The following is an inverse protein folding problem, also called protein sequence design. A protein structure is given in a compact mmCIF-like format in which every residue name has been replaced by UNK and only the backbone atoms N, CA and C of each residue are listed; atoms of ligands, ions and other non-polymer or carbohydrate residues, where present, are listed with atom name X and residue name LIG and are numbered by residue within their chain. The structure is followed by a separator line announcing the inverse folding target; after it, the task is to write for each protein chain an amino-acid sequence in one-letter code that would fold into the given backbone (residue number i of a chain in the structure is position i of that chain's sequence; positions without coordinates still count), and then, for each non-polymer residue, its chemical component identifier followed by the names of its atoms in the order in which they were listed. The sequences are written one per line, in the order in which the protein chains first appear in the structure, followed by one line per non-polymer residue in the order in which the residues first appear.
data_IF_906705568664
#
_entry.id   IF_906705568664
#
_cell.length_a   1.000
_cell.length_b   1.000
_cell.length_c   1.000
_cell.angle_alpha   90.00
_cell.angle_beta   90.00
_cell.angle_gamma   90.00
#
_symmetry.space_group_name_H-M   'P 1'
#
loop_
_entity.id
_entity.type
_entity.pdbx_description
1 polymer ?
#
# COMPACT_ATOMS: atom_id res chain seq x y z
N UNK A 1 -57.35 -8.49 0.61
CA UNK A 1 -57.31 -9.96 0.02
C UNK A 1 -56.54 -10.48 -0.53
N UNK A 2 -55.56 -10.94 -0.29
CA UNK A 2 -54.22 -11.52 -0.77
C UNK A 2 -52.89 -10.38 -0.88
N UNK A 3 -52.07 -10.03 0.61
CA UNK A 3 -51.23 -11.23 0.69
C UNK A 3 -50.21 -12.02 -0.66
N UNK A 4 -49.01 -12.30 -0.46
CA UNK A 4 -47.77 -11.74 0.46
C UNK A 4 -46.68 -12.00 -0.40
N UNK A 5 -45.69 -11.60 0.11
CA UNK A 5 -44.00 -12.64 0.30
C UNK A 5 -43.06 -11.47 -0.74
N UNK A 6 -42.05 -10.53 0.01
CA UNK A 6 -40.80 -10.39 0.77
C UNK A 6 -40.16 -11.05 0.72
N UNK A 7 -38.32 -11.25 0.50
CA UNK A 7 -37.72 -12.64 0.76
C UNK A 7 -36.50 -11.09 0.54
N UNK A 8 -36.37 -11.24 2.09
CA UNK A 8 -35.19 -10.42 2.76
C UNK A 8 -34.00 -11.75 3.25
N UNK A 9 -33.12 -11.37 2.86
CA UNK A 9 -31.72 -12.82 3.13
C UNK A 9 -30.68 -11.79 4.46
N UNK A 10 -31.53 -12.06 5.27
CA UNK A 10 -30.15 -12.01 6.76
C UNK A 10 -29.18 -12.47 6.64
N UNK A 11 -28.07 -12.05 6.53
CA UNK A 11 -27.02 -13.27 6.79
C UNK A 11 -26.37 -12.60 8.15
N UNK A 12 -26.28 -14.20 9.19
CA UNK A 12 -26.40 -14.12 10.56
C UNK A 12 -24.99 -14.14 10.26
N UNK A 13 -24.07 -13.33 11.26
CA UNK A 13 -22.63 -13.38 11.96
C UNK A 13 -22.54 -13.67 13.52
N UNK A 14 -22.31 -15.57 13.60
CA UNK A 14 -22.13 -15.50 15.30
C UNK A 14 -20.96 -16.58 14.75
N UNK A 15 -19.90 -16.48 15.54
CA UNK A 15 -19.45 -16.98 16.74
C UNK A 15 -18.93 -18.71 16.26
N UNK A 16 -17.51 -18.67 16.73
CA UNK A 16 -16.76 -19.83 17.00
C UNK A 16 -15.50 -19.52 17.91
N UNK A 17 -15.73 -19.38 19.50
CA UNK A 17 -14.74 -19.10 20.47
C UNK A 17 -15.36 -20.53 20.76
N UNK A 18 -14.81 -21.06 21.55
CA UNK A 18 -14.47 -21.57 22.82
C UNK A 18 -13.20 -22.58 22.65
N UNK A 19 -12.00 -22.43 23.74
CA UNK A 19 -11.51 -22.67 24.96
C UNK A 19 -11.55 -23.98 24.73
N UNK A 20 -10.07 -25.12 25.17
CA UNK A 20 -9.67 -25.69 26.66
C UNK A 20 -8.36 -26.01 26.59
N UNK A 21 -8.50 -25.92 27.74
CA UNK A 21 -6.88 -26.39 28.30
C UNK A 21 -6.08 -27.83 28.90
N UNK A 22 -4.82 -28.21 28.75
CA UNK A 22 -4.41 -29.02 29.99
C UNK A 22 -3.39 -29.80 29.29
N UNK A 23 -2.37 -29.53 29.72
CA UNK A 23 -0.93 -30.08 29.59
C UNK A 23 -0.67 -31.61 30.30
N UNK A 24 0.88 -32.10 30.56
CA UNK A 24 2.21 -32.71 29.98
C UNK A 24 1.95 -34.26 30.43
N UNK A 25 2.86 -35.32 29.94
CA UNK A 25 3.70 -36.37 30.56
C UNK A 25 4.62 -36.11 29.87
N UNK A 26 5.75 -36.76 30.74
CA UNK A 26 7.12 -36.88 30.70
C UNK A 26 7.35 -38.32 30.08
N UNK A 27 8.74 -38.46 29.63
CA UNK A 27 9.38 -40.17 29.49
C UNK A 27 10.91 -39.79 28.86
N UNK A 28 11.72 -39.77 28.89
CA UNK A 28 13.07 -40.57 28.92
C UNK A 28 13.93 -40.84 28.07
N UNK A 29 15.32 -40.03 28.11
CA UNK A 29 16.39 -40.80 27.68
C UNK A 29 16.50 -41.18 26.32
N UNK A 30 18.15 -41.03 25.72
CA UNK A 30 19.26 -42.06 24.76
C UNK A 30 20.10 -41.27 24.39
N UNK A 31 21.21 -40.35 24.99
CA UNK A 31 22.61 -40.84 23.98
C UNK A 31 23.03 -41.11 22.68
N UNK A 32 23.71 -40.03 22.22
CA UNK A 32 24.79 -39.72 21.54
C UNK A 32 25.23 -40.26 20.34
N UNK A 33 25.59 -39.71 19.20
CA UNK A 33 27.02 -39.77 18.11
C UNK A 33 26.89 -38.55 17.43
N UNK A 34 27.98 -38.00 17.04
CA UNK A 34 28.24 -36.90 16.13
C UNK A 34 28.11 -37.52 14.44
N UNK A 35 27.95 -35.85 13.86
CA UNK A 35 28.82 -35.73 12.45
C UNK A 35 28.50 -34.30 11.90
N UNK A 36 29.01 -34.15 11.63
CA UNK A 36 29.66 -32.46 11.20
C UNK A 36 29.04 -32.82 9.59
N UNK A 37 29.00 -31.42 9.44
CA UNK A 37 28.86 -30.86 7.96
C UNK A 37 28.67 -30.79 6.56
N UNK A 38 28.33 -30.47 5.85
CA UNK A 38 28.59 -29.45 4.26
C UNK A 38 27.15 -28.70 3.41
N UNK A 39 26.89 -27.89 3.86
CA UNK A 39 25.57 -26.93 3.57
C UNK A 39 26.54 -25.84 2.51
N UNK A 40 25.99 -26.19 1.30
CA UNK A 40 26.67 -24.84 0.27
C UNK A 40 26.01 -23.73 0.27
N UNK A 41 27.06 -22.42 0.32
CA UNK A 41 26.29 -21.01 0.48
C UNK A 41 25.78 -20.18 -0.52
N UNK A 42 24.19 -19.91 -0.45
CA UNK A 42 23.70 -18.48 -1.32
C UNK A 42 24.56 -17.63 -1.56
N UNK A 43 24.71 -16.69 -2.80
CA UNK A 43 25.22 -15.79 -3.32
C UNK A 43 24.60 -14.96 -1.95
N UNK A 44 25.28 -14.43 -1.80
CA UNK A 44 25.72 -12.96 -0.41
C UNK A 44 24.83 -11.49 -0.73
N UNK A 45 24.26 -10.99 -0.53
CA UNK A 45 24.09 -9.31 -0.05
C UNK A 45 25.50 -8.90 -0.46
N UNK A 46 25.91 -7.40 -0.34
CA UNK A 46 26.92 -6.81 -0.10
C UNK A 46 27.25 -6.68 1.63
N UNK A 47 27.42 -7.67 2.38
CA UNK A 47 27.94 -7.46 3.63
C UNK A 47 29.24 -6.65 3.79
N UNK A 48 29.20 -5.62 4.59
CA UNK A 48 30.00 -4.56 5.17
C UNK A 48 29.95 -5.22 6.73
N UNK A 49 31.70 -4.93 6.85
CA UNK A 49 32.01 -5.75 7.91
C UNK A 49 32.70 -4.29 8.93
N UNK A 50 32.34 -4.44 10.33
CA UNK A 50 32.97 -3.26 11.06
C UNK A 50 34.59 -4.24 11.97
N UNK A 51 35.27 -3.37 12.72
CA UNK A 51 36.76 -3.74 13.11
C UNK A 51 36.50 -4.91 14.16
N UNK A 52 35.21 -5.10 14.45
CA UNK A 52 34.98 -6.35 15.10
C UNK A 52 33.92 -7.20 14.64
N UNK A 53 33.64 -7.59 13.31
CA UNK A 53 33.15 -8.75 12.54
C UNK A 53 31.50 -9.04 12.76
N UNK A 54 31.34 -7.80 13.07
CA UNK A 54 29.59 -7.50 13.14
C UNK A 54 29.10 -7.42 11.94
N UNK A 55 28.25 -8.24 10.89
CA UNK A 55 27.37 -7.98 9.87
C UNK A 55 25.77 -7.31 10.28
N UNK A 56 26.39 -6.49 9.58
CA UNK A 56 24.93 -5.58 9.68
C UNK A 56 24.51 -5.07 7.86
N UNK A 57 22.80 -5.50 8.03
CA UNK A 57 22.26 -5.13 6.80
C UNK A 57 22.43 -3.54 6.50
N UNK A 58 22.57 -2.91 5.69
CA UNK A 58 22.63 -1.37 5.66
C UNK A 58 20.75 -1.22 5.50
N UNK A 59 20.42 -0.66 6.16
CA UNK A 59 18.76 -0.38 6.04
C UNK A 59 18.57 1.09 5.08
N UNK A 60 18.26 1.42 3.99
CA UNK A 60 18.20 2.33 3.24
C UNK A 60 17.73 3.37 4.55
N UNK A 61 17.82 4.17 4.82
CA UNK A 61 16.98 4.79 5.72
C UNK A 61 15.75 5.73 5.08
N UNK A 62 14.38 5.46 5.37
CA UNK A 62 13.29 5.62 4.59
C UNK A 62 13.76 7.37 4.83
N UNK A 63 13.45 8.18 3.84
CA UNK A 63 14.15 9.95 3.75
C UNK A 63 12.71 10.27 4.15
N UNK A 64 12.28 10.53 5.11
CA UNK A 64 11.15 11.24 5.73
C UNK A 64 11.35 12.96 5.55
N UNK A 65 10.80 13.54 4.13
CA UNK A 65 10.79 14.37 3.42
C UNK A 65 11.10 15.78 4.36
N UNK A 66 12.65 16.41 4.35
CA UNK A 66 12.36 17.30 5.76
C UNK A 66 11.41 18.27 5.59
N UNK A 67 10.15 18.36 6.30
CA UNK A 67 9.27 19.21 6.53
C UNK A 67 9.97 20.56 7.31
N UNK A 68 10.20 21.60 5.82
CA UNK A 68 10.62 22.83 5.98
C UNK A 68 9.56 23.71 7.23
N UNK A 69 10.54 23.94 7.98
CA UNK A 69 10.14 24.95 8.87
C UNK A 69 9.18 26.32 8.35
N UNK A 70 9.17 26.57 7.41
CA UNK A 70 9.21 27.49 6.67
C UNK A 70 8.50 27.37 5.14
N UNK A 71 7.09 26.92 5.23
CA UNK A 71 6.10 26.54 4.22
C UNK A 71 5.76 27.63 3.68
N UNK A 72 6.11 27.65 2.33
CA UNK A 72 5.63 28.56 1.72
C UNK A 72 3.83 28.81 1.23
N UNK A 73 3.26 29.46 0.77
CA UNK A 73 1.61 29.83 0.32
C UNK A 73 1.67 28.54 -0.28
N UNK A 74 2.66 28.77 -1.40
CA UNK A 74 2.43 27.35 -2.58
C UNK A 74 2.48 26.17 -1.83
N UNK A 75 3.10 25.73 -0.97
CA UNK A 75 3.59 24.17 0.07
C UNK A 75 1.97 24.33 0.67
N UNK A 76 0.79 25.61 1.23
CA UNK A 76 0.10 25.33 1.73
C UNK A 76 -1.02 24.84 0.82
N UNK A 77 -0.69 25.50 -0.44
CA UNK A 77 -1.89 25.13 -1.48
C UNK A 77 -1.57 23.36 -2.35
N UNK A 78 -0.52 23.63 -2.45
CA UNK A 78 -0.20 21.89 -2.57
C UNK A 78 -0.86 20.88 -1.89
N UNK A 79 -0.16 20.89 -0.15
CA UNK A 79 -0.71 20.55 0.62
C UNK A 79 -2.34 20.52 1.35
N UNK A 80 -3.24 21.35 0.49
CA UNK A 80 -4.47 21.61 0.22
C UNK A 80 -4.84 20.88 -0.62
N UNK A 81 -4.47 20.76 -1.47
CA UNK A 81 -5.01 19.86 -3.01
C UNK A 81 -4.88 18.10 -2.82
N UNK A 82 -3.67 17.67 -1.66
CA UNK A 82 -3.41 16.17 -1.39
C UNK A 82 -4.33 16.15 -0.25
N UNK A 83 -4.91 16.48 0.25
CA UNK A 83 -5.56 16.14 1.21
C UNK A 83 -7.01 15.67 0.47
N UNK A 84 -7.27 16.14 -0.48
CA UNK A 84 -8.51 16.00 -1.36
C UNK A 84 -8.01 15.78 -2.79
N UNK A 85 -7.22 15.15 -3.16
CA UNK A 85 -6.70 14.66 -4.68
C UNK A 85 -7.56 13.91 -5.44
N UNK A 86 -8.10 12.84 -5.06
CA UNK A 86 -9.36 11.63 -5.19
C UNK A 86 -10.90 12.77 -5.85
N UNK A 87 -10.87 13.44 -5.43
CA UNK A 87 -12.20 14.53 -5.84
C UNK A 87 -11.99 15.19 -7.11
N UNK A 88 -10.53 15.45 -7.68
CA UNK A 88 -10.15 16.38 -8.63
C UNK A 88 -9.58 15.62 -9.74
N UNK A 89 -7.77 14.55 -9.18
CA UNK A 89 -7.52 14.25 -9.98
C UNK A 89 -7.72 12.33 -10.48
N UNK A 90 -7.21 12.38 -11.97
CA UNK A 90 -7.81 10.95 -12.08
C UNK A 90 -7.04 9.97 -11.68
N UNK A 91 -7.93 8.43 -11.35
CA UNK A 91 -7.73 7.65 -10.58
C UNK A 91 -5.84 7.19 -10.83
N UNK A 92 -5.06 7.26 -9.76
CA UNK A 92 -3.52 6.90 -9.61
C UNK A 92 -3.87 5.64 -8.92
N UNK A 93 -2.80 4.63 -9.26
CA UNK A 93 -2.42 4.18 -10.85
C UNK A 93 -3.75 4.16 -11.73
N UNK A 94 -3.12 4.30 -13.00
CA UNK A 94 -4.65 4.14 -13.68
C UNK A 94 -4.64 2.50 -13.87
N UNK A 95 -6.42 2.51 -14.10
CA UNK A 95 -6.98 1.00 -14.02
C UNK A 95 -6.49 0.01 -15.07
N UNK A 96 -5.88 0.68 -16.44
CA UNK A 96 -5.04 0.13 -17.09
C UNK A 96 -4.08 0.08 -17.35
N UNK A 97 -2.93 0.71 -16.23
CA UNK A 97 -1.45 0.26 -16.78
C UNK A 97 -0.77 -1.10 -16.25
N UNK A 98 0.14 -1.25 -17.98
CA UNK A 98 0.96 -2.17 -17.73
C UNK A 98 2.05 -2.33 -17.25
N UNK A 99 1.80 -3.11 -16.48
CA UNK A 99 3.18 -3.22 -15.62
C UNK A 99 4.43 -4.55 -15.84
N UNK A 100 3.82 -4.77 -17.15
CA UNK A 100 4.80 -6.03 -17.60
C UNK A 100 6.47 -5.26 -17.93
N UNK A 101 6.82 -3.78 -18.14
CA UNK A 101 8.48 -3.41 -18.47
C UNK A 101 8.68 -3.53 -17.19
N UNK A 102 8.14 -3.15 -15.87
CA UNK A 102 8.26 -2.99 -14.68
C UNK A 102 8.76 -3.98 -14.29
N UNK A 103 8.18 -5.21 -14.23
CA UNK A 103 8.04 -6.53 -13.61
C UNK A 103 9.51 -7.35 -14.03
N UNK A 104 9.82 -7.20 -15.79
CA UNK A 104 10.56 -7.59 -16.78
C UNK A 104 12.06 -6.61 -16.22
N UNK A 105 12.20 -5.51 -15.48
CA UNK A 105 12.92 -4.99 -15.19
C UNK A 105 13.22 -4.60 -13.80
N UNK A 106 12.70 -5.65 -12.58
CA UNK A 106 12.77 -6.22 -11.48
C UNK A 106 12.91 -7.48 -11.61
N UNK A 107 13.59 -8.29 -12.53
CA UNK A 107 13.40 -10.04 -12.67
C UNK A 107 12.33 -10.48 -11.79
N UNK A 108 11.03 -9.65 -12.00
CA UNK A 108 9.99 -10.28 -11.33
C UNK A 108 8.80 -11.02 -12.26
N UNK A 109 7.97 -12.33 -11.78
CA UNK A 109 7.01 -12.73 -12.73
C UNK A 109 5.93 -12.88 -11.38
N UNK A 110 4.76 -12.31 -12.17
CA UNK A 110 3.21 -12.69 -11.20
C UNK A 110 3.05 -13.69 -11.54
N UNK A 111 2.37 -14.17 -10.41
CA UNK A 111 1.56 -14.99 -10.41
C UNK A 111 0.37 -14.84 -9.68
N UNK A 112 -0.90 -15.74 -9.73
CA UNK A 112 -2.16 -15.54 -8.85
C UNK A 112 -1.41 -16.04 -7.49
N UNK A 113 -2.20 -15.45 -6.70
CA UNK A 113 -2.02 -16.17 -5.08
C UNK A 113 -2.48 -17.67 -4.68
N UNK A 114 -3.25 -18.12 -5.43
CA UNK A 114 -3.17 -19.47 -5.26
C UNK A 114 -2.31 -20.45 -5.95
N UNK A 115 -1.74 -19.95 -6.93
CA UNK A 115 -0.90 -20.41 -7.69
C UNK A 115 0.66 -20.17 -6.97
N UNK A 116 1.12 -19.15 -6.05
CA UNK A 116 2.27 -18.56 -5.67
C UNK A 116 3.07 -19.36 -4.73
N UNK A 117 2.17 -20.99 -4.04
CA UNK A 117 3.15 -21.28 -3.28
C UNK A 117 3.92 -22.20 -3.93
N UNK A 118 2.96 -22.95 -4.95
CA UNK A 118 3.22 -23.92 -5.97
C UNK A 118 4.54 -23.93 -7.60
N UNK A 119 4.52 -22.51 -7.12
CA UNK A 119 5.98 -21.68 -8.19
C UNK A 119 7.06 -22.45 -7.53
N UNK A 120 8.64 -22.32 -8.63
CA UNK A 120 9.41 -22.04 -8.18
C UNK A 120 10.09 -20.67 -7.37
N UNK A 121 10.82 -20.46 -6.29
CA UNK A 121 11.28 -19.10 -6.00
C UNK A 121 11.53 -18.39 -6.62
N UNK A 122 12.72 -18.98 -7.65
CA UNK A 122 13.34 -17.78 -9.13
C UNK A 122 13.16 -19.11 -9.76
N UNK A 123 12.95 -18.97 -10.91
CA UNK A 123 13.14 -20.00 -12.32
C UNK A 123 14.21 -19.76 -12.98
N UNK A 124 14.34 -21.07 -13.72
CA UNK A 124 15.67 -20.95 -14.52
C UNK A 124 16.06 -19.88 -15.56
N UNK A 125 15.82 -18.30 -15.67
CA UNK A 125 15.77 -17.48 -16.62
C UNK A 125 16.21 -16.45 -15.16
N UNK A 126 16.51 -16.51 -13.88
CA UNK A 126 16.62 -15.65 -12.64
C UNK A 126 15.26 -14.78 -12.22
N UNK A 127 13.98 -14.77 -12.91
CA UNK A 127 13.06 -14.13 -12.38
C UNK A 127 12.29 -14.94 -11.20
N UNK A 128 12.12 -14.02 -9.99
CA UNK A 128 11.76 -14.37 -8.40
C UNK A 128 10.09 -14.04 -9.24
N UNK A 129 9.39 -15.35 -8.11
CA UNK A 129 8.16 -15.49 -8.33
C UNK A 129 7.88 -14.13 -7.33
N UNK A 130 6.45 -13.79 -7.99
CA UNK A 130 5.95 -12.20 -6.71
C UNK A 130 4.48 -12.82 -7.07
N UNK A 131 3.37 -12.00 -6.11
CA UNK A 131 2.30 -11.85 -6.60
C UNK A 131 1.72 -10.35 -6.06
N UNK A 132 0.50 -10.04 -6.51
CA UNK A 132 -0.08 -8.09 -6.31
C UNK A 132 -0.61 -8.51 -5.27
N UNK A 133 -0.52 -7.25 -4.72
CA UNK A 133 -1.34 -7.02 -3.21
C UNK A 133 -2.30 -7.08 -3.51
N UNK A 134 -4.08 -7.13 -3.12
CA UNK A 134 -5.21 -6.66 -3.76
C UNK A 134 -5.42 -5.63 -3.35
N UNK A 135 -5.42 -5.03 -1.99
CA UNK A 135 -5.65 -3.84 -1.71
C UNK A 135 -4.68 -2.77 -2.12
N UNK A 136 -3.46 -2.87 -3.01
CA UNK A 136 -2.70 -1.94 -3.39
C UNK A 136 -2.29 -2.28 -4.76
N UNK A 137 -3.07 -1.95 -5.77
CA UNK A 137 -2.39 -2.11 -7.35
C UNK A 137 -1.30 -1.37 -7.76
N UNK A 138 -0.72 -2.08 -8.20
CA UNK A 138 0.46 -1.69 -8.76
C UNK A 138 1.92 -2.52 -7.49
N UNK A 139 1.24 -2.76 -6.48
CA UNK A 139 2.51 -3.48 -5.53
C UNK A 139 2.61 -4.61 -5.27
N UNK A 140 3.79 -5.02 -5.94
CA UNK A 140 4.05 -6.80 -5.55
C UNK A 140 5.13 -7.28 -4.65
N UNK A 141 4.54 -8.08 -4.19
CA UNK A 141 5.52 -9.17 -3.31
C UNK A 141 6.36 -10.36 -3.54
N UNK A 142 7.61 -10.40 -3.12
CA UNK A 142 8.02 -11.55 -3.45
C UNK A 142 7.98 -13.08 -2.54
N UNK A 143 8.52 -14.02 -2.86
CA UNK A 143 8.99 -14.31 -1.98
C UNK A 143 9.67 -14.71 -0.83
N UNK A 144 10.34 -13.83 -0.90
CA UNK A 144 11.32 -13.30 0.73
C UNK A 144 10.72 -11.90 1.16
N UNK A 145 9.40 -11.66 0.71
CA UNK A 145 8.20 -11.19 1.21
C UNK A 145 8.75 -9.39 1.05
N UNK A 146 9.53 -8.88 0.06
CA UNK A 146 10.05 -7.82 -0.57
C UNK A 146 9.01 -7.36 -1.07
N UNK A 147 8.79 -6.02 -1.13
CA UNK A 147 7.53 -5.25 -1.73
C UNK A 147 7.91 -4.46 -2.82
N UNK A 148 7.32 -4.16 -4.17
CA UNK A 148 7.81 -3.44 -4.80
C UNK A 148 6.66 -2.71 -5.40
N UNK A 149 6.97 -1.30 -5.03
CA UNK A 149 5.85 -0.13 -5.61
C UNK A 149 6.18 0.11 -7.70
N UNK A 150 5.55 -0.74 -8.26
CA UNK A 150 5.37 -0.81 -9.97
C UNK A 150 4.42 0.63 -9.90
N UNK A 151 4.21 1.39 -9.30
CA UNK A 151 2.79 2.32 -10.13
C UNK A 151 4.01 3.44 -10.47
N UNK A 152 3.22 3.75 -11.73
CA UNK A 152 3.76 5.22 -12.38
C UNK A 152 3.95 6.21 -11.87
N UNK A 153 4.84 7.10 -11.75
CA UNK A 153 5.48 8.08 -11.25
C UNK A 153 4.95 9.31 -12.35
N UNK A 154 4.50 8.51 -13.47
CA UNK A 154 3.51 10.23 -14.05
C UNK A 154 2.41 10.11 -13.17
N UNK A 155 1.72 11.32 -12.88
CA UNK A 155 0.06 11.24 -13.02
C UNK A 155 0.14 11.32 -10.89
N UNK A 156 1.10 10.67 -10.45
CA UNK A 156 1.00 10.22 -8.85
C UNK A 156 1.01 11.57 -8.05
N UNK A 157 -0.38 11.45 -7.13
CA UNK A 157 -0.40 12.50 -6.65
C UNK A 157 0.60 12.99 -5.33
N UNK A 158 1.69 13.23 -5.46
CA UNK A 158 2.78 14.11 -4.67
C UNK A 158 3.02 15.25 -4.47
N UNK A 159 3.53 15.57 -3.65
CA UNK A 159 4.61 17.02 -3.23
C UNK A 159 5.04 17.13 -4.98
N UNK A 160 6.28 16.11 -5.09
CA UNK A 160 7.04 16.80 -6.12
C UNK A 160 6.23 16.88 -7.30
N UNK A 161 5.07 16.57 -7.81
CA UNK A 161 4.44 16.70 -9.36
C UNK A 161 3.05 17.85 -9.24
N UNK A 162 3.15 18.12 -7.71
CA UNK A 162 2.25 19.03 -7.67
C UNK A 162 2.53 20.39 -7.77
N UNK A 163 3.87 20.42 -6.91
CA UNK A 163 4.66 21.80 -6.50
C UNK A 163 4.92 22.24 -8.43
N UNK A 164 4.75 21.50 -9.19
CA UNK A 164 5.58 22.03 -10.33
C UNK A 164 4.27 22.62 -11.12
N UNK A 165 2.95 23.20 -10.57
CA UNK A 165 1.63 23.73 -10.98
C UNK A 165 1.88 24.71 -10.92
N UNK A 166 1.16 25.70 -11.58
CA UNK A 166 0.93 27.05 -11.26
C UNK A 166 0.29 27.62 -9.82
N UNK A 167 0.16 28.52 -8.97
CA UNK A 167 -0.52 29.10 -7.69
C UNK A 167 -1.93 29.21 -8.65
N UNK A 168 -2.33 29.70 -9.59
CA UNK A 168 -3.60 29.78 -10.05
C UNK A 168 -4.12 28.72 -10.41
N UNK A 169 -3.26 27.67 -10.99
CA UNK A 169 -3.87 25.97 -11.10
C UNK A 169 -4.37 25.71 -9.97
N UNK A 170 -3.38 25.36 -8.93
CA UNK A 170 -3.80 24.80 -7.84
C UNK A 170 -4.72 25.59 -7.11
N UNK A 171 -5.08 26.67 -7.32
CA UNK A 171 -6.34 26.97 -6.81
C UNK A 171 -7.15 26.44 -7.49
N UNK A 172 -7.52 26.59 -8.87
CA UNK A 172 -8.54 25.69 -9.33
C UNK A 172 -8.84 24.59 -9.11
N UNK A 173 -7.61 23.88 -9.13
CA UNK A 173 -7.80 21.98 -8.68
C UNK A 173 -8.54 22.45 -6.89
N UNK A 174 -8.35 23.02 -6.21
CA UNK A 174 -8.65 22.79 -4.95
C UNK A 174 -9.97 23.04 -5.13
N UNK A 175 -10.41 24.71 -5.84
CA UNK A 175 -11.67 24.86 -6.08
C UNK A 175 -12.99 23.67 -6.51
N UNK A 176 -12.20 23.47 -7.66
CA UNK A 176 -12.81 22.29 -8.49
C UNK A 176 -13.13 20.83 -7.01
N UNK A 177 -11.34 20.33 -6.67
CA UNK A 177 -12.03 19.34 -5.91
C UNK A 177 -13.18 19.16 -4.46
N UNK A 178 -12.99 20.73 -3.84
CA UNK A 178 -14.07 21.10 -2.63
C UNK A 178 -15.55 21.15 -3.51
N UNK A 179 -15.97 21.34 -4.77
CA UNK A 179 -17.30 21.60 -5.29
C UNK A 179 -17.72 20.26 -5.66
N UNK A 180 -16.49 19.10 -6.02
CA UNK A 180 -17.22 17.62 -5.98
C UNK A 180 -17.11 16.89 -4.98
N UNK A 181 -16.62 17.72 -3.98
CA UNK A 181 -16.54 16.73 -2.55
C UNK A 181 -17.81 17.24 -1.66
N UNK A 182 -18.16 18.57 -1.89
CA UNK A 182 -19.80 19.31 -1.48
C UNK A 182 -20.98 18.27 -1.67
N UNK A 183 -20.58 18.18 -3.51
CA UNK A 183 -21.69 17.10 -4.11
C UNK A 183 -21.24 15.57 -3.50
N UNK A 184 -20.72 15.11 -3.13
CA UNK A 184 -20.37 13.73 -2.79
C UNK A 184 -21.12 13.99 -1.22
N UNK A 185 -20.79 14.90 -0.44
CA UNK A 185 -21.20 14.63 1.15
C UNK A 185 -22.74 14.97 1.22
N UNK A 186 -23.12 15.59 0.09
CA UNK A 186 -24.70 16.23 -0.16
C UNK A 186 -25.76 14.87 -0.01
N UNK A 187 -24.82 13.85 -0.99
CA UNK A 187 -25.44 12.60 -1.09
C UNK A 187 -25.25 11.52 -0.20
N UNK A 188 -24.70 12.09 0.88
CA UNK A 188 -24.07 10.75 2.14
C UNK A 188 -25.39 10.58 2.33
N UNK A 189 -26.00 9.38 3.42
CA UNK A 189 -26.80 9.14 4.10
C UNK A 189 -26.65 9.46 5.32
N UNK A 190 -25.54 10.42 6.21
CA UNK A 190 -24.73 10.70 7.10
C UNK A 190 -25.29 12.42 7.25
N UNK A 191 -25.24 12.57 8.13
CA UNK A 191 -25.05 14.11 8.42
C UNK A 191 -24.02 14.60 8.68
N UNK A 192 -24.02 15.52 7.05
CA UNK A 192 -22.41 16.15 6.76
C UNK A 192 -22.73 17.56 6.65
N UNK A 193 -23.84 18.38 7.39
CA UNK A 193 -24.04 20.07 7.11
C UNK A 193 -23.31 20.43 7.80
N UNK A 194 -22.24 20.43 9.13
CA UNK A 194 -21.29 20.83 9.51
C UNK A 194 -20.03 20.93 8.49
N UNK A 195 -20.04 19.89 7.85
CA UNK A 195 -18.24 20.16 7.01
C UNK A 195 -18.63 20.35 5.48
N UNK A 196 -20.45 20.46 5.36
CA UNK A 196 -20.25 21.25 4.40
C UNK A 196 -20.62 22.52 3.98
N UNK A 197 -20.59 23.02 5.52
CA UNK A 197 -20.69 24.01 5.76
C UNK A 197 -19.12 24.93 6.08
N UNK A 198 -18.56 24.40 6.51
CA UNK A 198 -17.02 24.49 6.57
C UNK A 198 -16.34 24.76 4.98
N UNK A 199 -16.38 23.53 3.84
CA UNK A 199 -16.26 23.62 2.68
C UNK A 199 -16.82 24.83 2.11
N UNK A 200 -17.70 25.27 2.30
CA UNK A 200 -18.20 26.29 1.64
C UNK A 200 -17.20 27.83 2.26
N UNK A 201 -16.95 27.70 3.21
CA UNK A 201 -16.87 28.60 3.72
C UNK A 201 -14.90 29.01 3.27
N UNK A 202 -13.97 27.58 3.22
CA UNK A 202 -13.03 27.54 2.50
C UNK A 202 -13.39 27.95 0.73
N UNK A 203 -14.14 27.45 0.17
CA UNK A 203 -14.32 27.94 -1.21
C UNK A 203 -14.27 29.17 -1.49
N UNK A 204 -15.02 29.93 -0.34
CA UNK A 204 -14.87 31.61 -0.79
C UNK A 204 -13.44 32.16 -0.50
N UNK A 205 -12.82 31.64 0.72
CA UNK A 205 -11.76 32.54 0.93
C UNK A 205 -10.45 31.65 -0.32
N UNK A 206 -10.69 30.85 -0.73
CA UNK A 206 -9.74 30.51 -1.88
C UNK A 206 -10.04 31.78 -3.52
N UNK A 207 -10.80 32.80 -2.92
CA UNK A 207 -11.11 33.78 -3.92
C UNK A 207 -9.99 33.86 -5.11
#
# INVERSE_FOLDING_TARGET
MGEDSSDDKEYDTHQLLDTDMASPTNGSSGAVNSDEDVAESEPGEPVTQDENGQSYVQEEDMQVGQYSKNRTDKDVLVAQLLCRWWYVLPDWPPKDYNYHEQLQKNMLKCYPVKEFEDRENVDSNGYRKCYQLSAFPGVFRDFKGVAYDLRPLEGKPCYNNMIQKSESELKSLIKKAIKNQIAKLSSSPHDEAALIKSLKEELTALG
#
